data_IF_963232646042
#
_entry.id   IF_963232646042
#
_cell.length_a   1.000
_cell.length_b   1.000
_cell.length_c   1.000
_cell.angle_alpha   90.00
_cell.angle_beta   90.00
_cell.angle_gamma   90.00
#
_symmetry.space_group_name_H-M   'P 1'
#
loop_
_entity.id
_entity.type
_entity.pdbx_description
1 polymer ?
#
# COMPACT_ATOMS: atom_id res chain seq x y z
N UNK A 1 -4.27 -6.26 -4.36
CA UNK A 1 -5.19 -7.36 -4.38
C UNK A 1 -4.35 -8.77 -4.10
N UNK A 2 -3.71 -8.68 -4.92
CA UNK A 2 -2.85 -10.01 -5.78
C UNK A 2 -1.66 -9.94 -4.44
N UNK A 3 -0.81 -9.28 -4.31
CA UNK A 3 0.15 -9.25 -3.05
C UNK A 3 -0.51 -10.00 -1.73
N UNK A 4 -1.67 -9.05 -1.10
CA UNK A 4 -2.45 -9.57 -0.06
C UNK A 4 -2.90 -10.38 -0.49
N UNK A 5 -3.34 -11.46 -1.42
CA UNK A 5 -3.74 -12.82 -1.65
C UNK A 5 -2.70 -13.48 -1.77
N UNK A 6 -1.34 -13.69 -1.74
CA UNK A 6 -0.29 -14.24 -1.78
C UNK A 6 0.29 -14.24 -0.80
N UNK A 7 -0.08 -13.15 0.01
CA UNK A 7 0.75 -13.42 1.64
C UNK A 7 -0.58 -13.92 2.25
N UNK A 8 -1.37 -13.88 2.31
CA UNK A 8 -2.79 -14.58 2.95
C UNK A 8 -2.78 -16.19 2.98
N UNK A 9 -2.28 -16.12 1.72
CA UNK A 9 -1.99 -17.97 0.84
C UNK A 9 -0.99 -18.41 1.90
N UNK A 10 0.28 -18.07 1.60
CA UNK A 10 1.82 -18.60 1.95
C UNK A 10 2.52 -17.78 2.99
N UNK A 11 1.70 -16.63 3.28
CA UNK A 11 2.73 -15.62 4.12
C UNK A 11 3.67 -15.42 3.48
N UNK A 12 4.39 -14.16 3.70
CA UNK A 12 5.35 -14.00 2.98
C UNK A 12 5.82 -12.23 3.78
N UNK A 13 7.15 -11.39 3.32
CA UNK A 13 7.36 -10.47 3.96
C UNK A 13 7.34 -9.35 2.76
N UNK A 14 6.22 -9.58 1.54
CA UNK A 14 6.14 -8.87 0.30
C UNK A 14 5.42 -7.56 0.63
N UNK A 15 5.12 -7.26 1.43
CA UNK A 15 4.65 -5.76 2.14
C UNK A 15 4.91 -4.17 0.77
N UNK A 16 4.52 -3.57 0.71
CA UNK A 16 4.34 -2.57 -0.16
C UNK A 16 4.60 -1.16 0.79
N UNK A 17 5.69 -0.37 0.40
CA UNK A 17 5.70 0.83 0.71
C UNK A 17 5.30 1.61 -0.48
N UNK A 18 4.16 2.79 -0.29
CA UNK A 18 3.47 3.35 -1.58
C UNK A 18 4.52 4.72 -1.52
N UNK A 19 4.86 5.25 -2.31
CA UNK A 19 5.60 6.68 -2.16
C UNK A 19 4.65 7.64 -3.40
N UNK A 20 4.18 8.66 -2.56
CA UNK A 20 3.59 9.51 -3.75
C UNK A 20 4.76 10.39 -4.48
N UNK A 21 5.03 10.49 -5.36
CA UNK A 21 5.91 11.92 -6.04
C UNK A 21 5.54 13.14 -6.64
N UNK A 22 4.04 13.75 -6.23
CA UNK A 22 3.71 15.00 -6.54
C UNK A 22 2.50 15.19 -5.66
N UNK A 23 2.33 16.33 -5.17
CA UNK A 23 1.37 16.82 -4.45
C UNK A 23 0.10 17.44 -4.86
N UNK A 24 -1.12 17.17 -4.82
CA UNK A 24 -1.92 16.53 -3.78
C UNK A 24 -2.69 15.21 -4.16
N UNK A 25 -2.78 13.85 -3.68
CA UNK A 25 -4.13 13.76 -2.38
C UNK A 25 -3.39 13.31 -1.33
N UNK A 26 -3.94 13.73 -0.01
CA UNK A 26 -3.89 13.72 1.12
C UNK A 26 -3.71 12.09 1.63
N UNK A 27 -2.26 12.01 2.15
CA UNK A 27 -1.71 10.57 2.61
C UNK A 27 -2.79 10.03 4.33
N UNK A 28 -3.23 11.47 4.89
CA UNK A 28 -4.47 11.64 5.53
C UNK A 28 -5.61 10.83 5.64
N UNK A 29 -6.12 9.72 5.02
CA UNK A 29 -6.63 8.66 4.79
C UNK A 29 -6.15 7.45 4.73
N UNK A 30 -5.18 7.75 4.59
CA UNK A 30 -4.66 5.78 4.15
C UNK A 30 -3.32 5.95 5.36
N UNK A 31 -2.96 6.59 6.08
CA UNK A 31 -2.17 6.65 7.19
C UNK A 31 -2.34 6.11 8.54
N UNK A 32 -3.67 6.63 8.81
CA UNK A 32 -4.23 6.39 10.01
C UNK A 32 -4.82 4.93 10.18
N UNK A 33 -4.88 4.17 9.24
CA UNK A 33 -5.64 2.86 8.51
C UNK A 33 -3.82 1.57 8.16
N UNK A 34 -2.65 2.10 8.62
CA UNK A 34 -1.63 1.48 8.33
C UNK A 34 -1.61 1.06 6.62
N UNK A 35 -2.27 2.15 5.41
CA UNK A 35 -2.42 2.03 4.21
C UNK A 35 -3.53 0.91 4.01
N UNK A 36 -4.04 0.27 4.48
CA UNK A 36 -5.27 -0.52 4.25
C UNK A 36 -6.43 -0.10 3.21
N UNK A 37 -6.70 -0.52 2.56
CA UNK A 37 -7.98 0.41 1.95
C UNK A 37 -9.34 -0.87 1.47
N UNK A 38 -10.51 -0.42 0.72
CA UNK A 38 -11.37 -1.23 0.33
C UNK A 38 -11.32 -1.76 -1.33
N UNK A 39 -10.87 -2.60 -1.39
CA UNK A 39 -11.38 -2.74 -2.95
C UNK A 39 -12.75 -3.47 -2.93
N UNK A 40 -13.50 -2.81 -4.47
CA UNK A 40 -14.73 -3.34 -4.76
C UNK A 40 -14.89 -3.62 -6.08
N UNK A 41 -15.35 -5.12 -6.19
CA UNK A 41 -15.39 -5.66 -7.77
C UNK A 41 -16.87 -5.24 -7.76
N UNK A 42 -17.36 -4.66 -8.90
CA UNK A 42 -18.44 -4.75 -9.48
C UNK A 42 -18.55 -5.56 -10.78
N UNK A 43 -19.54 -6.13 -10.11
CA UNK A 43 -20.55 -7.03 -11.34
C UNK A 43 -21.71 -7.79 -11.78
N UNK A 44 -22.07 -8.31 -12.73
CA UNK A 44 -24.11 -8.65 -12.72
C UNK A 44 -24.76 -8.66 -11.51
N UNK A 45 -23.99 -9.28 -11.08
CA UNK A 45 -24.39 -10.15 -9.59
C UNK A 45 -24.59 -9.47 -8.44
N UNK A 46 -23.52 -8.44 -8.58
CA UNK A 46 -23.87 -7.69 -7.48
C UNK A 46 -21.95 -7.30 -7.50
N UNK A 47 -21.82 -6.87 -6.03
CA UNK A 47 -20.67 -5.99 -5.92
C UNK A 47 -19.80 -6.84 -4.65
N UNK A 48 -18.60 -7.45 -4.68
CA UNK A 48 -17.54 -7.95 -4.44
C UNK A 48 -16.59 -6.99 -3.29
N UNK A 49 -16.56 -6.50 -1.81
CA UNK A 49 -16.06 -5.53 -1.54
C UNK A 49 -14.93 -6.51 -0.44
N UNK A 50 -13.63 -5.96 -0.39
CA UNK A 50 -12.60 -7.32 0.02
C UNK A 50 -11.44 -5.82 0.77
N UNK A 51 -11.03 -6.18 2.07
CA UNK A 51 -9.94 -5.10 2.92
C UNK A 51 -8.88 -5.81 2.26
N UNK A 52 -7.73 -4.80 1.88
CA UNK A 52 -6.57 -4.81 1.32
C UNK A 52 -5.65 -4.27 2.31
N UNK A 53 -4.61 -5.10 2.73
CA UNK A 53 -3.28 -4.40 3.92
C UNK A 53 -2.21 -4.73 3.20
N UNK A 54 -1.64 -4.88 1.91
CA UNK A 54 -0.84 -4.98 1.50
C UNK A 54 0.30 -3.98 1.28
N UNK A 55 -0.59 -2.76 1.56
CA UNK A 55 0.28 -1.56 1.47
C UNK A 55 0.74 -1.22 3.20
N UNK A 56 2.31 -1.49 3.46
CA UNK A 56 2.77 -1.32 5.02
C UNK A 56 2.72 0.17 5.22
N UNK A 57 3.57 1.05 4.14
CA UNK A 57 3.31 1.97 4.52
C UNK A 57 3.60 3.15 3.32
N UNK A 58 3.41 4.83 3.51
CA UNK A 58 3.17 5.12 2.90
C UNK A 58 3.88 6.48 3.09
N UNK A 59 4.58 7.46 2.14
CA UNK A 59 5.49 8.29 1.24
C UNK A 59 5.57 9.29 1.00
N UNK A 60 5.44 10.60 1.17
CA UNK A 60 5.39 11.90 0.61
C UNK A 60 6.68 11.95 0.14
N UNK A 61 7.29 12.17 -1.22
CA UNK A 61 8.57 12.41 -1.54
C UNK A 61 8.97 14.20 -1.58
N UNK A 62 7.52 14.60 -2.02
CA UNK A 62 7.98 16.46 -1.84
C UNK A 62 8.07 16.80 -0.09
N UNK A 63 7.07 15.67 0.88
CA UNK A 63 7.90 15.88 1.97
C UNK A 63 8.63 15.64 2.83
N UNK A 64 9.61 14.26 2.30
CA UNK A 64 10.59 13.62 3.18
C UNK A 64 11.26 12.88 1.99
N UNK A 65 11.90 13.82 1.38
CA UNK A 65 12.89 12.90 0.43
C UNK A 65 13.69 11.55 0.63
N UNK A 66 14.62 12.05 1.58
CA UNK A 66 15.54 10.96 2.38
C UNK A 66 15.00 9.50 3.18
N UNK A 67 13.56 9.93 3.18
CA UNK A 67 12.88 8.76 3.67
C UNK A 67 12.69 7.70 2.84
N UNK A 68 11.96 8.37 1.54
CA UNK A 68 12.07 7.59 -0.15
C UNK A 68 13.54 6.91 -0.28
N UNK A 69 14.67 7.78 -0.32
CA UNK A 69 15.84 7.34 -0.59
C UNK A 69 16.10 5.90 0.15
N UNK A 70 15.81 6.16 1.45
CA UNK A 70 16.25 4.65 2.99
C UNK A 70 15.06 4.02 2.52
N UNK A 71 14.36 3.77 2.00
CA UNK A 71 13.15 2.83 1.79
C UNK A 71 13.71 2.30 0.70
N UNK A 72 14.25 2.65 -0.30
CA UNK A 72 14.78 2.48 -1.93
C UNK A 72 15.69 1.78 -1.16
N UNK A 73 16.58 1.97 -0.56
CA UNK A 73 17.93 1.66 -0.14
C UNK A 73 18.07 -0.08 0.83
N UNK A 74 16.88 0.01 1.44
CA UNK A 74 17.06 -0.88 2.30
C UNK A 74 17.17 -2.41 2.10
N UNK A 75 17.80 -3.46 2.39
CA UNK A 75 18.45 -4.70 2.09
C UNK A 75 16.86 -5.25 1.62
N UNK A 76 16.10 -5.20 2.39
CA UNK A 76 14.58 -6.05 2.25
C UNK A 76 13.85 -5.70 1.74
N UNK A 77 14.25 -4.35 0.88
CA UNK A 77 13.38 -4.00 -0.31
C UNK A 77 13.74 -4.54 -1.61
N UNK A 78 13.62 -5.66 -2.87
CA UNK A 78 13.87 -6.06 -3.52
C UNK A 78 13.08 -6.51 -4.31
#
# INVERSE_FOLDING_TARGET
VYTDEAMAAKGGDWGIVAVYLRTPPPPDQMQPQGGAYTSVTLGADGNTAKVIHAITDVLVAPEDPDAVLAAMADPAVK
#
